data_IF_724860646462
#
_entry.id   IF_724860646462
#
_cell.length_a   1.000
_cell.length_b   1.000
_cell.length_c   1.000
_cell.angle_alpha   90.00
_cell.angle_beta   90.00
_cell.angle_gamma   90.00
#
_symmetry.space_group_name_H-M   'P 1'
#
loop_
_entity.id
_entity.type
_entity.pdbx_description
1 polymer ?
#
# COMPACT_ATOMS: atom_id res chain seq x y z
N UNK A 1 6.87 25.70 11.23
CA UNK A 1 6.30 25.65 10.43
C UNK A 1 5.67 23.91 9.73
N UNK A 2 6.80 23.29 9.15
CA UNK A 2 5.99 22.06 8.34
C UNK A 2 6.12 21.15 9.28
N UNK A 3 6.86 20.68 10.24
CA UNK A 3 6.01 20.06 11.91
C UNK A 3 4.81 20.70 12.27
N UNK A 4 4.26 22.05 12.28
CA UNK A 4 3.46 22.68 13.05
C UNK A 4 1.86 21.69 12.14
N UNK A 5 2.43 21.92 10.73
CA UNK A 5 1.14 21.54 9.79
C UNK A 5 1.65 19.49 9.78
N UNK A 6 1.98 18.56 10.34
CA UNK A 6 2.24 17.32 10.37
C UNK A 6 2.71 17.28 9.19
N UNK A 7 3.44 17.53 8.74
CA UNK A 7 4.24 17.69 7.52
C UNK A 7 5.29 16.46 7.95
N UNK A 8 5.91 15.47 8.72
CA UNK A 8 6.76 15.59 9.14
C UNK A 8 7.99 14.66 8.12
N UNK A 9 7.77 14.08 6.94
CA UNK A 9 8.38 13.23 6.33
C UNK A 9 9.01 14.61 5.20
N UNK A 10 8.08 15.43 5.28
CA UNK A 10 8.53 16.61 3.79
C UNK A 10 9.84 17.53 5.04
N UNK A 11 9.62 17.52 6.51
CA UNK A 11 10.68 18.48 6.70
C UNK A 11 11.74 17.03 7.04
N UNK A 12 11.97 16.06 7.07
CA UNK A 12 12.54 15.52 7.16
C UNK A 12 13.88 14.83 5.95
N UNK A 13 13.00 15.17 4.96
CA UNK A 13 13.37 15.13 3.40
C UNK A 13 13.90 16.35 2.81
N UNK A 14 13.59 17.67 3.60
CA UNK A 14 14.08 18.95 3.68
C UNK A 14 15.07 19.11 4.20
N UNK A 15 15.49 18.93 5.43
CA UNK A 15 16.79 18.65 6.36
C UNK A 15 17.89 17.54 5.04
N UNK A 16 17.65 17.00 4.92
CA UNK A 16 18.55 15.72 4.10
C UNK A 16 19.15 16.21 2.85
N UNK A 17 18.03 16.77 2.36
CA UNK A 17 18.61 17.56 0.80
C UNK A 17 19.48 18.92 0.88
N UNK A 18 18.75 19.75 1.95
CA UNK A 18 19.89 20.71 2.15
C UNK A 18 21.27 20.38 2.69
N UNK A 19 21.29 19.43 3.65
CA UNK A 19 22.79 19.13 3.59
C UNK A 19 23.74 17.98 2.72
N UNK A 20 22.90 17.27 1.24
CA UNK A 20 23.61 17.08 0.87
C UNK A 20 24.10 17.90 -1.02
N UNK A 21 25.46 17.86 -1.23
CA UNK A 21 25.73 19.07 -2.56
C UNK A 21 25.12 18.66 -3.33
N UNK A 22 24.33 17.62 -3.81
CA UNK A 22 24.04 17.10 -4.73
C UNK A 22 23.19 17.32 -5.31
N UNK A 23 22.64 17.84 -4.40
CA UNK A 23 20.74 18.17 -4.39
C UNK A 23 20.90 19.38 -5.16
N UNK A 24 21.87 20.33 -5.02
CA UNK A 24 22.00 22.01 -5.93
C UNK A 24 21.95 21.80 -7.28
N UNK A 25 21.89 20.81 -8.30
CA UNK A 25 21.75 20.32 -9.42
C UNK A 25 20.31 20.23 -9.95
N UNK A 26 19.43 20.09 -8.87
CA UNK A 26 18.49 20.12 -9.14
C UNK A 26 17.17 21.15 -9.33
N UNK A 27 16.45 21.32 -10.26
CA UNK A 27 16.01 22.35 -10.32
C UNK A 27 14.70 22.71 -9.24
N UNK A 28 14.38 24.00 -8.81
CA UNK A 28 13.99 24.41 -7.49
C UNK A 28 12.78 23.77 -7.71
N UNK A 29 12.06 23.42 -8.66
CA UNK A 29 10.65 22.95 -8.61
C UNK A 29 10.81 21.22 -8.96
N UNK A 30 11.71 20.76 -9.26
CA UNK A 30 12.10 19.43 -8.85
C UNK A 30 12.17 19.50 -7.41
N UNK A 31 12.75 19.95 -7.17
CA UNK A 31 13.22 19.69 -5.38
C UNK A 31 11.73 19.79 -4.81
N UNK A 32 10.85 20.97 -5.19
CA UNK A 32 9.29 20.75 -3.93
C UNK A 32 8.58 19.21 -4.42
N UNK A 33 8.79 19.01 -5.92
CA UNK A 33 7.79 18.02 -6.19
C UNK A 33 8.29 16.92 -5.87
N UNK A 34 9.47 16.57 -5.55
CA UNK A 34 10.30 15.53 -4.68
C UNK A 34 9.75 15.41 -3.44
N UNK A 35 9.66 16.21 -2.19
CA UNK A 35 9.73 16.65 -1.02
C UNK A 35 7.95 16.27 -0.84
N UNK A 36 6.87 16.94 -1.72
CA UNK A 36 5.64 16.84 -1.63
C UNK A 36 5.40 15.35 -2.14
N UNK A 37 5.76 14.60 -3.02
CA UNK A 37 5.88 13.24 -3.63
C UNK A 37 5.98 12.07 -2.19
N UNK A 38 7.44 12.49 -1.75
CA UNK A 38 7.53 11.42 -0.60
C UNK A 38 6.39 11.56 1.16
N UNK A 39 5.79 12.77 0.90
CA UNK A 39 5.17 13.31 1.75
C UNK A 39 3.91 12.71 1.81
N UNK A 40 3.53 13.17 0.44
CA UNK A 40 2.40 12.11 -0.01
C UNK A 40 2.05 10.66 0.20
N UNK A 41 3.76 9.98 -0.03
CA UNK A 41 3.55 8.62 -0.32
C UNK A 41 2.94 8.12 1.70
N UNK A 42 4.30 8.51 2.38
CA UNK A 42 4.17 8.37 3.42
C UNK A 42 2.75 8.58 4.07
N UNK A 43 1.94 9.67 4.08
CA UNK A 43 0.40 9.77 4.44
C UNK A 43 -0.11 8.70 4.23
N UNK A 44 0.15 7.93 3.00
CA UNK A 44 -0.90 7.03 1.95
C UNK A 44 -0.65 5.51 2.70
N UNK A 45 0.86 5.36 3.17
CA UNK A 45 0.92 4.12 3.82
C UNK A 45 0.23 4.25 4.95
N UNK A 46 0.96 5.33 5.47
CA UNK A 46 0.55 5.16 7.34
C UNK A 46 -1.11 5.32 7.43
N UNK A 47 -1.81 6.54 6.38
CA UNK A 47 -3.60 5.84 6.30
C UNK A 47 -3.90 4.05 5.92
N UNK A 48 -2.85 3.51 4.69
CA UNK A 48 -2.93 2.19 5.38
C UNK A 48 -2.96 1.40 5.90
N UNK A 49 -2.18 1.59 6.29
CA UNK A 49 -1.53 1.12 8.01
C UNK A 49 -2.76 0.98 9.15
N UNK A 50 -3.00 2.21 9.16
CA UNK A 50 -4.48 2.60 10.27
C UNK A 50 -5.84 1.86 9.86
N UNK A 51 -5.98 1.58 8.31
CA UNK A 51 -6.95 0.73 7.84
C UNK A 51 -6.51 -0.42 8.44
N UNK A 52 -5.78 -1.01 7.89
CA UNK A 52 -5.61 -2.97 8.19
C UNK A 52 -5.49 -2.60 9.67
N UNK A 53 -4.99 -1.86 10.33
CA UNK A 53 -4.65 -2.29 11.88
C UNK A 53 -6.53 -1.89 12.17
N UNK A 54 -7.34 -1.29 12.00
CA UNK A 54 -9.10 -1.15 12.48
C UNK A 54 -9.70 -2.10 11.81
N UNK A 55 -8.88 -3.01 10.42
CA UNK A 55 -10.07 -4.03 10.17
C UNK A 55 -9.57 -4.90 11.51
N UNK A 56 -8.76 -4.84 12.44
CA UNK A 56 -8.41 -6.30 12.90
C UNK A 56 -8.53 -7.85 12.08
N UNK A 57 -7.80 -7.72 10.71
CA UNK A 57 -7.19 -8.84 10.39
C UNK A 57 -6.65 -9.47 10.56
N UNK A 58 -6.81 -10.86 11.00
CA UNK A 58 -5.86 -12.04 12.30
C UNK A 58 -4.36 -12.24 11.32
N UNK A 59 -4.61 -11.83 9.61
CA UNK A 59 -3.28 -12.02 8.75
C UNK A 59 -3.74 -10.72 7.80
N UNK A 60 -2.64 -9.77 7.91
CA UNK A 60 -2.52 -8.65 7.83
C UNK A 60 -1.16 -8.58 6.85
N UNK A 61 -0.29 -9.93 6.47
CA UNK A 61 0.20 -10.56 5.35
C UNK A 61 -0.25 -11.55 4.96
N UNK A 62 -1.12 -11.83 4.42
CA UNK A 62 -1.86 -12.60 3.24
C UNK A 62 -2.09 -11.87 2.12
N UNK A 63 -1.05 -12.82 1.39
CA UNK A 63 -0.32 -12.26 0.05
C UNK A 63 -0.93 -13.61 -1.36
N UNK A 64 -1.54 -13.26 -2.27
CA UNK A 64 -1.97 -14.38 -3.21
C UNK A 64 -0.70 -14.97 -3.83
N UNK A 65 0.16 -14.79 -4.20
CA UNK A 65 1.28 -15.40 -4.22
C UNK A 65 2.24 -16.46 -3.50
N UNK A 66 1.40 -16.39 -2.20
CA UNK A 66 1.76 -17.38 -1.15
C UNK A 66 0.46 -18.68 -1.16
N UNK A 67 -0.09 -18.86 -1.96
CA UNK A 67 -1.63 -19.89 -1.93
C UNK A 67 -0.59 -20.66 -2.56
N UNK A 68 -0.64 -22.01 -1.78
CA UNK A 68 -0.60 -23.44 -1.76
C UNK A 68 -1.86 -23.68 -2.71
N UNK A 69 -1.21 -24.25 -3.86
CA UNK A 69 -2.31 -24.87 -4.97
C UNK A 69 -1.44 -26.43 -4.84
N UNK A 70 -1.02 -27.26 -3.54
CA UNK A 70 -1.04 -28.50 -3.41
C UNK A 70 -2.30 -29.05 -4.02
N UNK A 71 -2.21 -30.67 -4.70
CA UNK A 71 -3.32 -31.17 -4.88
C UNK A 71 -4.48 -31.57 -3.76
N UNK A 72 -3.37 -31.40 -2.59
CA UNK A 72 -4.46 -32.26 -1.49
C UNK A 72 -5.87 -31.10 -1.07
N UNK A 73 -4.89 -29.60 -1.48
CA UNK A 73 -5.75 -28.73 -0.67
C UNK A 73 -7.30 -28.68 -2.27
N UNK A 74 -6.94 -28.97 -3.17
CA UNK A 74 -7.84 -29.30 -4.34
C UNK A 74 -8.95 -27.47 -4.72
N UNK A 75 -7.56 -26.96 -4.70
CA UNK A 75 -8.10 -25.61 -5.24
C UNK A 75 -8.17 -25.22 -6.94
N UNK A 76 -9.01 -24.43 -7.29
CA UNK A 76 -9.51 -24.09 -8.66
C UNK A 76 -8.33 -23.09 -8.87
N UNK A 77 -7.26 -23.30 -9.76
CA UNK A 77 -6.35 -22.18 -10.18
C UNK A 77 -7.54 -21.22 -10.89
N UNK A 78 -8.03 -21.16 -11.87
CA UNK A 78 -8.84 -20.64 -12.97
C UNK A 78 -9.92 -19.98 -11.64
N UNK A 79 -10.37 -20.53 -10.79
CA UNK A 79 -11.50 -19.73 -10.27
C UNK A 79 -10.77 -18.98 -9.54
N UNK A 80 -9.83 -19.23 -8.68
CA UNK A 80 -9.08 -18.00 -7.58
C UNK A 80 -8.41 -17.18 -8.42
N UNK A 81 -8.14 -17.05 -9.96
CA UNK A 81 -7.42 -16.30 -10.64
C UNK A 81 -8.73 -15.36 -11.50
N UNK A 82 -9.90 -15.71 -11.37
CA UNK A 82 -11.01 -14.90 -11.76
C UNK A 82 -11.37 -14.15 -10.23
N UNK A 83 -11.25 -14.40 -9.12
CA UNK A 83 -11.63 -14.15 -7.70
C UNK A 83 -10.50 -13.20 -7.76
N UNK A 84 -9.50 -13.28 -8.08
CA UNK A 84 -8.36 -12.01 -7.61
C UNK A 84 -8.69 -10.39 -8.33
N UNK A 85 -9.04 -10.52 -9.96
CA UNK A 85 -9.54 -9.53 -10.35
C UNK A 85 -10.65 -8.91 -9.61
N UNK A 86 -11.25 -9.19 -8.46
CA UNK A 86 -12.62 -8.67 -7.80
C UNK A 86 -13.33 -8.18 -8.56
N UNK A 87 -13.74 -8.48 -10.15
CA UNK A 87 -14.68 -8.31 -10.78
C UNK A 87 -16.11 -8.43 -10.51
N UNK A 88 -16.25 -9.51 -9.81
CA UNK A 88 -17.30 -10.11 -9.02
C UNK A 88 -17.93 -9.02 -7.87
N UNK A 89 -17.38 -8.29 -7.63
CA UNK A 89 -18.05 -6.94 -6.70
C UNK A 89 -18.72 -5.91 -7.97
N UNK A 90 -17.78 -5.40 -8.93
CA UNK A 90 -18.46 -4.76 -9.98
C UNK A 90 -19.77 -5.08 -10.42
N UNK A 91 -19.70 -6.49 -10.71
CA UNK A 91 -20.70 -7.05 -11.54
C UNK A 91 -22.13 -7.57 -10.07
N UNK A 92 -21.72 -7.01 -8.97
CA UNK A 92 -22.78 -7.63 -7.90
C UNK A 92 -23.15 -9.23 -8.05
N UNK A 93 -22.10 -9.67 -7.62
CA UNK A 93 -22.07 -10.88 -7.49
C UNK A 93 -21.86 -11.45 -6.40
N UNK A 94 -22.68 -12.39 -5.70
CA UNK A 94 -22.48 -12.77 -4.29
C UNK A 94 -21.28 -14.22 -4.70
N UNK A 95 -20.28 -13.80 -3.50
CA UNK A 95 -19.31 -14.94 -3.10
C UNK A 95 -20.17 -15.88 -2.14
N UNK A 96 -20.34 -17.06 -2.10
CA UNK A 96 -20.65 -18.34 -0.85
C UNK A 96 -18.96 -19.21 -0.74
N UNK A 97 -18.33 -18.45 0.50
CA UNK A 97 -17.24 -19.47 0.84
C UNK A 97 -17.42 -20.27 1.66
N UNK A 98 -17.38 -21.52 1.55
CA UNK A 98 -17.44 -22.70 2.83
C UNK A 98 -16.15 -23.02 3.08
N UNK A 99 -16.08 -23.09 4.53
CA UNK A 99 -14.87 -23.72 5.08
C UNK A 99 -14.77 -25.06 5.37
N UNK A 100 -13.87 -25.94 5.70
CA UNK A 100 -13.71 -27.21 6.20
C UNK A 100 -14.53 -27.15 7.39
N UNK A 101 -14.59 -28.12 7.71
CA UNK A 101 -15.88 -28.54 8.65
C UNK A 101 -14.79 -28.96 9.70
#
# INVERSE_FOLDING_TARGET
MLLELNLQVMAQALDDQLSDPMYQELSKMEFIYRLVEEEYVSRNNTRSAQLLKRAGLWKTQADLSKIDYSVERRLNRDLLSQLVTCDFILDKKNLSILGAA
#
